data_IF_637242694249
#
_entry.id   IF_637242694249
#
_cell.length_a   1.000
_cell.length_b   1.000
_cell.length_c   1.000
_cell.angle_alpha   90.00
_cell.angle_beta   90.00
_cell.angle_gamma   90.00
#
_symmetry.space_group_name_H-M   'P 1'
#
loop_
_entity.id
_entity.type
_entity.pdbx_description
1 polymer ?
#
# COMPACT_ATOMS: atom_id res chain seq x y z
N UNK A 1 11.51 -13.82 2.75
CA UNK A 1 10.59 -13.04 3.31
C UNK A 1 8.74 -12.71 2.81
N UNK A 2 8.76 -12.11 1.53
CA UNK A 2 7.37 -11.93 0.65
C UNK A 2 6.31 -13.14 0.54
N UNK A 3 7.26 -14.94 0.44
CA UNK A 3 6.29 -16.51 0.57
C UNK A 3 5.81 -16.31 2.01
N UNK A 4 5.96 -15.99 3.06
CA UNK A 4 5.22 -15.85 3.99
C UNK A 4 4.67 -15.17 4.85
N UNK A 5 3.98 -14.04 3.42
CA UNK A 5 2.59 -13.48 4.00
C UNK A 5 1.87 -13.91 3.12
N UNK A 6 0.31 -13.71 3.37
CA UNK A 6 -0.75 -13.74 2.83
C UNK A 6 -1.34 -12.72 1.93
N UNK A 7 -0.70 -11.87 2.31
CA UNK A 7 -1.04 -10.10 1.60
C UNK A 7 0.11 -9.34 1.91
N UNK A 8 0.08 -9.11 0.62
CA UNK A 8 1.26 -7.58 0.47
C UNK A 8 1.19 -6.45 0.01
N UNK A 9 0.82 -5.49 1.30
CA UNK A 9 0.25 -4.09 0.55
C UNK A 9 1.57 -3.10 0.40
N UNK A 10 1.50 -2.44 -1.04
CA UNK A 10 2.72 -1.67 -1.76
C UNK A 10 2.25 -0.08 -1.68
N UNK A 11 2.59 1.03 -1.37
CA UNK A 11 2.13 2.21 -1.37
C UNK A 11 1.83 2.80 -2.58
N UNK A 12 2.39 2.42 -4.04
CA UNK A 12 2.66 2.76 -5.04
C UNK A 12 2.29 1.49 -6.18
N UNK A 13 2.26 1.88 -7.66
CA UNK A 13 2.12 0.39 -8.95
C UNK A 13 3.73 0.24 -8.82
N UNK A 14 4.43 0.87 -8.71
CA UNK A 14 5.46 1.02 -9.36
C UNK A 14 6.12 -0.18 -8.71
N UNK A 15 5.75 0.33 -6.78
CA UNK A 15 7.02 -0.74 -5.99
C UNK A 15 6.13 -2.08 -6.30
N UNK A 16 4.74 -2.51 -6.79
CA UNK A 16 4.50 -3.66 -7.16
C UNK A 16 4.68 -4.47 -8.21
N UNK A 17 5.44 -3.51 -9.11
CA UNK A 17 6.22 -3.86 -10.56
C UNK A 17 7.36 -4.49 -9.87
N UNK A 18 8.35 -3.62 -9.04
CA UNK A 18 9.49 -4.45 -8.33
C UNK A 18 9.03 -5.78 -7.67
N UNK A 19 8.21 -5.45 -6.71
CA UNK A 19 8.05 -6.96 -6.16
C UNK A 19 8.13 -8.15 -6.87
N UNK A 20 7.12 -7.86 -8.30
CA UNK A 20 6.74 -8.65 -9.43
C UNK A 20 8.13 -9.36 -9.75
N UNK A 21 8.76 -8.35 -9.77
CA UNK A 21 10.22 -8.60 -10.42
C UNK A 21 11.06 -9.42 -9.63
N UNK A 22 11.27 -8.99 -8.55
CA UNK A 22 11.81 -10.38 -7.14
C UNK A 22 11.59 -11.48 -6.76
N UNK A 23 9.98 -11.26 -7.13
CA UNK A 23 9.34 -12.47 -6.67
C UNK A 23 8.25 -12.84 -7.29
N UNK A 24 7.90 -13.03 -8.44
CA UNK A 24 6.27 -13.57 -9.79
C UNK A 24 5.29 -14.47 -8.91
N UNK A 25 5.94 -14.66 -8.05
CA UNK A 25 4.40 -15.83 -7.31
C UNK A 25 4.18 -14.91 -6.39
N UNK A 26 4.50 -13.96 -5.98
CA UNK A 26 3.70 -13.19 -4.71
C UNK A 26 2.72 -12.00 -5.81
N UNK A 27 2.93 -11.93 -7.09
CA UNK A 27 1.83 -11.01 -7.74
C UNK A 27 0.46 -11.26 -7.41
N UNK A 28 -0.11 -12.46 -7.24
CA UNK A 28 -1.72 -12.28 -6.56
C UNK A 28 -1.89 -11.88 -5.57
N UNK A 29 -0.84 -12.03 -4.46
CA UNK A 29 -1.33 -11.36 -2.97
C UNK A 29 -0.35 -10.31 -3.06
N UNK A 30 -0.02 -9.52 -3.71
CA UNK A 30 0.23 -8.19 -3.54
C UNK A 30 -0.77 -6.73 -4.16
N UNK A 31 -1.12 -5.83 -3.54
CA UNK A 31 -2.09 -5.48 -3.64
C UNK A 31 -1.47 -3.49 -2.95
N UNK A 32 -2.21 -2.66 -3.78
CA UNK A 32 -1.77 -1.52 -3.25
C UNK A 32 -2.64 -1.35 -1.55
N UNK A 33 -1.86 -0.18 -1.07
CA UNK A 33 -2.20 -0.25 0.47
C UNK A 33 -3.80 0.79 -0.01
N UNK A 34 -3.60 1.81 -0.91
CA UNK A 34 -4.93 2.38 -0.93
C UNK A 34 -5.62 2.15 -1.75
N UNK A 35 -5.85 0.58 -2.52
CA UNK A 35 -6.66 0.21 -2.91
C UNK A 35 -8.25 0.33 -3.23
N UNK A 36 -8.35 0.60 -1.91
CA UNK A 36 -9.76 1.07 -1.48
C UNK A 36 -10.11 2.33 -1.57
N UNK A 37 -9.56 3.19 -1.08
CA UNK A 37 -9.58 5.23 -1.99
C UNK A 37 -10.04 5.30 -3.24
N UNK A 38 -9.91 6.52 -3.64
CA UNK A 38 -10.05 6.90 -4.45
C UNK A 38 -9.16 6.94 -5.47
N UNK A 39 -8.19 7.53 -4.96
CA UNK A 39 -6.80 8.10 -4.58
C UNK A 39 -5.99 7.03 -4.31
N UNK A 40 -5.69 5.68 -5.27
CA UNK A 40 -5.27 4.58 -4.48
C UNK A 40 -3.71 4.48 -4.42
N UNK A 41 -2.58 4.98 -4.72
CA UNK A 41 -1.30 5.50 -4.54
C UNK A 41 -1.25 6.34 -3.53
N UNK A 42 -0.47 6.20 -2.51
CA UNK A 42 0.15 6.97 -1.52
C UNK A 42 1.60 7.36 -1.92
N UNK A 43 1.72 8.69 -1.93
CA UNK A 43 2.99 9.15 -2.21
C UNK A 43 4.21 9.57 -1.22
N UNK A 44 5.12 9.17 -1.48
CA UNK A 44 6.14 9.02 -0.19
C UNK A 44 6.66 10.96 0.09
N UNK A 45 6.04 10.91 1.79
CA UNK A 45 6.90 12.25 2.03
C UNK A 45 8.02 12.34 2.29
N UNK A 46 8.61 11.39 2.24
CA UNK A 46 10.31 11.43 2.63
C UNK A 46 10.80 13.13 2.40
N UNK A 47 11.86 13.91 2.67
CA UNK A 47 11.83 15.22 2.30
C UNK A 47 11.07 16.27 2.43
N UNK A 48 9.93 16.05 2.39
CA UNK A 48 8.97 17.24 1.96
C UNK A 48 8.27 18.23 3.20
N UNK A 49 8.04 18.74 2.88
CA UNK A 49 6.86 19.91 4.08
C UNK A 49 5.87 18.97 5.23
N UNK A 50 5.96 19.29 6.38
CA UNK A 50 4.84 18.59 7.96
C UNK A 50 3.71 18.65 6.74
N UNK A 51 3.51 19.45 5.91
CA UNK A 51 1.51 19.20 5.12
C UNK A 51 1.47 18.15 4.71
N UNK A 52 2.45 17.73 3.89
CA UNK A 52 2.86 16.75 2.88
C UNK A 52 2.51 15.52 3.69
N UNK A 53 3.60 15.58 4.95
CA UNK A 53 3.66 14.29 6.21
C UNK A 53 1.88 13.93 6.18
N UNK A 54 1.77 15.11 6.91
CA UNK A 54 -0.19 14.81 7.19
C UNK A 54 -1.11 14.44 6.27
N UNK A 55 -0.63 14.97 5.33
CA UNK A 55 -1.65 14.42 3.95
C UNK A 55 -1.48 13.10 3.75
N UNK A 56 -0.43 12.63 3.57
CA UNK A 56 -0.16 11.24 3.23
C UNK A 56 -0.79 10.64 4.60
N UNK A 57 -0.12 10.62 5.84
CA UNK A 57 -0.99 10.29 6.98
C UNK A 57 -2.13 9.50 6.80
N UNK A 58 -2.93 11.21 6.92
CA UNK A 58 -4.24 10.87 6.76
C UNK A 58 -4.98 10.23 5.40
N UNK A 59 -4.30 9.79 4.36
CA UNK A 59 -4.05 8.60 3.40
C UNK A 59 -4.39 6.91 4.38
N UNK A 60 -2.81 7.31 4.75
CA UNK A 60 -2.91 5.95 5.42
C UNK A 60 -3.84 5.39 6.31
N UNK A 61 -4.65 6.16 7.26
CA UNK A 61 -5.13 6.07 8.68
C UNK A 61 -6.66 5.64 7.57
N UNK A 62 -7.42 6.23 6.71
CA UNK A 62 -8.20 6.02 5.68
C UNK A 62 -7.86 4.87 4.80
N UNK A 63 -7.20 4.04 4.39
CA UNK A 63 -6.75 2.97 3.69
C UNK A 63 -6.64 1.83 4.74
N UNK A 64 -5.92 2.04 5.98
CA UNK A 64 -5.71 0.97 7.20
C UNK A 64 -7.43 0.81 7.69
N UNK A 65 -8.00 1.39 7.75
CA UNK A 65 -9.68 1.54 8.03
C UNK A 65 -10.24 0.64 6.98
N UNK A 66 -9.73 1.00 5.79
CA UNK A 66 -10.86 0.11 4.95
C UNK A 66 -10.09 -1.57 4.57
N UNK A 67 -9.10 -1.74 4.93
CA UNK A 67 -8.34 -2.89 5.03
C UNK A 67 -9.06 -3.81 6.08
N UNK A 68 -8.91 -2.74 7.19
CA UNK A 68 -9.31 -3.41 8.43
C UNK A 68 -10.92 -4.23 8.22
N UNK A 69 -11.63 -3.41 7.94
CA UNK A 69 -13.06 -3.95 7.49
C UNK A 69 -13.61 -4.93 6.94
N UNK A 70 -12.67 -5.30 5.40
CA UNK A 70 -12.49 -6.33 4.67
C UNK A 70 -11.95 -7.60 5.05
N UNK A 71 -10.70 -7.40 6.23
CA UNK A 71 -9.70 -8.62 6.35
C UNK A 71 -10.78 -9.00 7.88
N UNK A 72 -11.61 -8.55 8.59
CA UNK A 72 -12.14 -8.56 9.75
C UNK A 72 -13.45 -9.75 9.50
N UNK A 73 -13.66 -9.47 8.23
CA UNK A 73 -15.34 -10.53 7.82
C UNK A 73 -14.97 -11.96 7.02
#
# INVERSE_FOLDING_TARGET
MARNYDLILAMESEHIAQVTAIAPEVRGKTMLFGQWLEQKEIPDPYRKSQDAFEHVYGMLERASQEWAKRLSR
#
